data_IF_366999631617
#
_entry.id   IF_366999631617
#
_cell.length_a   1.000
_cell.length_b   1.000
_cell.length_c   1.000
_cell.angle_alpha   90.00
_cell.angle_beta   90.00
_cell.angle_gamma   90.00
#
_symmetry.space_group_name_H-M   'P 1'
#
loop_
_entity.id
_entity.type
_entity.pdbx_description
1 polymer ?
#
# COMPACT_ATOMS: atom_id res chain seq x y z
N UNK A 1 14.65 -0.84 11.50
CA UNK A 1 13.00 -1.68 11.21
C UNK A 1 11.22 -1.03 11.36
N UNK A 2 11.22 -0.82 10.05
CA UNK A 2 9.39 -0.44 9.95
C UNK A 2 8.75 -1.06 10.84
N UNK A 3 7.90 -0.15 11.57
CA UNK A 3 6.32 -0.66 11.89
C UNK A 3 5.35 0.04 11.56
N UNK A 4 3.79 -0.58 12.34
CA UNK A 4 2.82 0.04 11.82
C UNK A 4 3.03 1.10 12.15
N UNK A 5 3.56 1.80 13.35
CA UNK A 5 3.05 3.61 14.33
C UNK A 5 4.15 4.39 13.51
N UNK A 6 5.16 3.63 12.13
CA UNK A 6 5.45 4.55 11.40
C UNK A 6 5.25 5.17 10.25
N UNK A 7 4.45 5.01 10.25
CA UNK A 7 2.78 5.08 8.93
C UNK A 7 2.22 6.46 9.72
N UNK A 8 1.36 7.44 8.77
CA UNK A 8 -0.10 8.18 9.25
C UNK A 8 -1.15 7.34 9.06
N UNK A 9 -2.05 7.87 9.87
CA UNK A 9 -3.14 7.16 10.34
C UNK A 9 -4.38 6.68 8.92
N UNK A 10 -3.41 7.46 7.55
CA UNK A 10 -4.65 7.50 6.83
C UNK A 10 -3.91 5.56 6.61
N UNK A 11 -2.61 5.50 6.48
CA UNK A 11 -1.70 4.40 5.80
C UNK A 11 -2.42 3.24 7.07
N UNK A 12 -2.13 3.46 8.27
CA UNK A 12 -2.59 2.95 9.51
C UNK A 12 -3.61 1.77 8.68
N UNK A 13 -4.70 2.67 9.27
CA UNK A 13 -6.65 2.52 8.33
C UNK A 13 -6.32 1.24 7.45
N UNK A 14 -5.24 1.80 6.04
CA UNK A 14 -5.26 0.68 4.90
C UNK A 14 -4.61 -0.24 5.52
N UNK A 15 -3.82 -0.48 6.28
CA UNK A 15 -3.19 -1.93 6.82
C UNK A 15 -4.18 -2.66 7.28
N UNK A 16 -5.23 -1.77 8.49
CA UNK A 16 -6.12 -2.85 9.13
C UNK A 16 -7.00 -3.01 7.96
N UNK A 17 -7.22 -2.60 7.18
CA UNK A 17 -8.31 -3.00 5.91
C UNK A 17 -8.13 -3.74 5.62
N UNK A 18 -6.20 -4.02 5.19
CA UNK A 18 -5.81 -5.13 4.36
C UNK A 18 -6.02 -6.21 5.05
N UNK A 19 -5.97 -6.02 6.35
CA UNK A 19 -5.52 -7.48 7.10
C UNK A 19 -6.75 -7.85 7.82
N UNK A 20 -7.91 -7.35 7.91
CA UNK A 20 -9.28 -7.45 8.26
C UNK A 20 -9.71 -8.46 6.89
N UNK A 21 -9.95 -8.23 5.19
CA UNK A 21 -9.22 -8.62 3.89
C UNK A 21 -8.72 -9.95 3.87
N UNK A 22 -7.42 -10.63 4.80
CA UNK A 22 -6.95 -11.59 4.89
C UNK A 22 -5.78 -11.02 4.05
N UNK A 23 -4.88 -9.88 3.99
CA UNK A 23 -3.98 -10.03 3.13
C UNK A 23 -2.69 -10.15 4.48
N UNK A 24 -1.70 -10.60 3.98
CA UNK A 24 -0.52 -10.89 4.90
C UNK A 24 0.56 -9.28 4.86
N UNK A 25 0.75 -8.37 5.76
CA UNK A 25 1.07 -7.23 5.41
C UNK A 25 2.90 -7.84 6.30
N UNK A 26 3.77 -7.45 5.25
CA UNK A 26 5.26 -7.76 5.45
C UNK A 26 5.62 -5.86 5.03
N UNK A 27 5.96 -5.22 6.70
CA UNK A 27 6.93 -4.18 6.66
C UNK A 27 8.42 -4.03 5.95
N UNK A 28 8.59 -3.06 5.62
CA UNK A 28 9.82 -2.53 5.17
C UNK A 28 10.29 -1.42 5.15
N UNK A 29 11.43 -1.51 4.37
CA UNK A 29 12.57 0.36 4.14
C UNK A 29 12.70 0.77 2.55
N UNK A 30 12.08 1.73 2.57
CA UNK A 30 12.63 1.71 1.30
C UNK A 30 14.32 2.01 0.61
N UNK A 31 15.14 1.62 -0.06
CA UNK A 31 16.15 1.35 -0.46
C UNK A 31 16.85 2.71 -0.73
N UNK A 32 17.68 3.71 -0.75
CA UNK A 32 17.66 4.72 -1.37
C UNK A 32 18.11 6.16 -0.50
N UNK A 33 18.00 7.44 -1.00
CA UNK A 33 18.28 8.92 -1.05
C UNK A 33 16.87 9.14 -0.51
N UNK A 34 16.40 9.30 0.60
CA UNK A 34 14.91 9.44 1.06
C UNK A 34 14.79 8.91 2.54
N UNK A 35 14.63 7.38 2.47
CA UNK A 35 14.56 6.52 3.80
C UNK A 35 12.91 6.77 4.44
N UNK A 36 12.36 5.90 3.85
CA UNK A 36 10.93 5.81 4.30
C UNK A 36 10.52 4.50 4.56
N UNK A 37 9.38 4.47 5.44
CA UNK A 37 8.58 3.59 5.53
C UNK A 37 8.09 2.60 4.21
N UNK A 38 8.12 1.19 4.53
CA UNK A 38 7.02 0.63 3.32
C UNK A 38 6.51 -0.40 3.79
N UNK A 39 5.43 -0.63 3.11
CA UNK A 39 4.71 -2.13 3.58
C UNK A 39 4.62 -2.69 1.91
N UNK A 40 4.23 -4.23 2.09
CA UNK A 40 3.68 -5.11 1.27
C UNK A 40 2.24 -5.84 2.02
N UNK A 41 1.08 -5.46 1.19
CA UNK A 41 0.51 -6.59 1.37
C UNK A 41 0.38 -7.51 0.50
N UNK A 42 0.42 -8.84 0.82
CA UNK A 42 0.11 -10.15 -0.37
C UNK A 42 -0.79 -11.24 -0.20
N UNK A 43 -1.88 -11.40 -1.26
CA UNK A 43 -3.10 -12.37 -0.86
C UNK A 43 -3.23 -12.94 -1.87
N UNK A 44 -2.79 -14.17 -2.11
CA UNK A 44 -2.43 -15.03 -3.54
C UNK A 44 -1.48 -14.91 -4.20
N UNK A 45 -1.81 -14.43 -5.39
CA UNK A 45 -1.22 -13.82 -6.30
C UNK A 45 -1.37 -12.57 -6.31
N UNK A 46 -2.28 -11.69 -5.67
CA UNK A 46 -2.73 -10.01 -5.41
C UNK A 46 -1.41 -9.74 -4.65
N UNK A 47 -0.96 -8.50 -4.96
CA UNK A 47 0.40 -7.80 -4.85
C UNK A 47 0.48 -6.21 -4.63
N UNK A 48 -0.14 -5.90 -3.15
CA UNK A 48 -0.24 -4.10 -3.20
C UNK A 48 1.06 -3.68 -2.39
N UNK A 49 1.66 -2.53 -3.02
CA UNK A 49 3.01 -2.37 -2.45
C UNK A 49 2.34 -1.12 -2.46
N UNK A 50 3.24 -0.47 -1.19
CA UNK A 50 3.33 1.36 -0.91
C UNK A 50 4.30 1.35 0.28
N UNK A 51 4.84 2.83 -0.24
CA UNK A 51 6.26 3.38 -0.06
C UNK A 51 6.48 5.03 0.51
N UNK A 52 7.13 5.59 2.01
CA UNK A 52 7.23 6.65 1.41
C UNK A 52 8.40 7.15 0.29
N UNK A 53 8.22 8.16 -0.13
CA UNK A 53 9.38 9.03 -1.35
C UNK A 53 9.74 10.25 -0.38
N UNK A 54 10.13 10.21 0.43
CA UNK A 54 10.95 11.70 1.17
C UNK A 54 10.04 12.97 1.56
N UNK A 55 8.55 12.74 0.85
CA UNK A 55 7.75 14.32 0.58
C UNK A 55 6.84 13.51 -0.18
N UNK A 56 6.58 12.62 -0.67
CA UNK A 56 5.18 11.56 -1.55
C UNK A 56 5.04 10.02 -1.25
N UNK A 57 3.99 9.80 -1.44
CA UNK A 57 3.56 8.59 -1.30
C UNK A 57 3.31 7.66 -2.61
N UNK A 58 4.15 6.19 -3.06
CA UNK A 58 4.09 5.61 -4.07
C UNK A 58 3.01 4.27 -3.63
N UNK A 59 2.74 4.00 -4.55
CA UNK A 59 1.89 2.56 -4.11
C UNK A 59 1.80 1.91 -5.85
N UNK A 60 1.80 0.64 -5.67
CA UNK A 60 1.80 -0.12 -7.19
C UNK A 60 0.63 -1.42 -6.29
N UNK A 61 -0.52 -1.96 -6.73
CA UNK A 61 -1.57 -2.93 -6.92
C UNK A 61 -1.08 -3.70 -8.38
N UNK A 62 -1.44 -4.75 -8.30
CA UNK A 62 -0.80 -5.97 -8.63
C UNK A 62 -1.05 -7.21 -8.71
N UNK A 63 -2.54 -7.56 -10.29
CA UNK A 63 -3.00 -9.19 -9.91
C UNK A 63 -3.53 -9.52 -11.21
N UNK A 64 -3.17 -10.77 -11.72
CA UNK A 64 -3.05 -11.25 -12.63
C UNK A 64 -4.37 -11.67 -13.57
N UNK A 65 -5.56 -11.20 -12.41
CA UNK A 65 -6.90 -10.98 -13.15
C UNK A 65 -7.27 -9.81 -13.78
N UNK A 66 -6.67 -8.34 -13.29
CA UNK A 66 -6.62 -6.87 -13.15
C UNK A 66 -5.57 -6.41 -14.04
N UNK A 67 -5.50 -4.96 -14.05
CA UNK A 67 -4.64 -4.27 -14.87
C UNK A 67 -3.49 -3.92 -13.38
N UNK A 68 -2.37 -4.16 -13.79
CA UNK A 68 -1.37 -3.34 -12.93
C UNK A 68 -1.45 -1.82 -12.48
N UNK A 69 -1.75 -1.33 -11.48
CA UNK A 69 -2.08 -0.40 -11.25
C UNK A 69 -0.39 0.42 -10.40
N UNK A 70 -0.05 1.83 -10.92
CA UNK A 70 1.56 2.47 -10.41
C UNK A 70 1.17 3.42 -10.35
N UNK A 71 0.98 4.24 -8.86
CA UNK A 71 1.42 5.89 -9.07
C UNK A 71 1.64 6.06 -7.88
N UNK A 72 1.46 7.47 -8.03
CA UNK A 72 2.84 8.26 -6.94
C UNK A 72 2.25 9.67 -6.83
N UNK A 73 1.88 9.69 -5.27
CA UNK A 73 0.62 10.80 -4.72
C UNK A 73 1.55 11.70 -3.32
N UNK A 74 1.25 12.70 -3.16
CA UNK A 74 1.86 13.59 -2.74
C UNK A 74 1.44 13.52 -0.77
N UNK A 75 -0.41 12.56 -0.81
CA UNK A 75 -0.84 12.65 0.47
C UNK A 75 -1.24 10.74 0.58
N UNK A 76 -0.79 10.56 2.20
CA UNK A 76 -1.51 9.30 2.30
C UNK A 76 -2.78 8.65 2.30
N UNK A 77 -3.83 9.70 2.47
CA UNK A 77 -5.08 9.44 2.22
C UNK A 77 -5.56 9.07 0.90
N UNK A 78 -5.06 9.82 -0.02
CA UNK A 78 -5.25 9.42 -1.38
C UNK A 78 -4.87 8.21 -2.11
N UNK A 79 -3.50 7.69 -1.20
CA UNK A 79 -3.18 6.34 -1.13
C UNK A 79 -4.43 5.50 -0.98
N UNK A 80 -4.91 5.81 0.12
CA UNK A 80 -5.56 4.19 1.02
C UNK A 80 -6.96 4.19 -0.35
N UNK A 81 -7.87 5.37 -0.70
CA UNK A 81 -8.58 5.53 -1.46
C UNK A 81 -8.82 5.08 -2.56
N UNK A 82 -7.27 4.97 -3.51
CA UNK A 82 -7.27 4.63 -4.97
C UNK A 82 -6.96 3.09 -4.34
N UNK A 83 -6.18 3.01 -3.89
CA UNK A 83 -6.07 1.13 -3.04
C UNK A 83 -7.42 0.65 -2.76
N UNK A 84 -8.57 1.25 -2.02
CA UNK A 84 -9.86 0.58 -2.13
C UNK A 84 -10.79 0.73 -3.03
N UNK A 85 -10.57 1.53 -4.11
CA UNK A 85 -11.04 1.95 -5.57
C UNK A 85 -11.38 0.36 -6.37
N UNK A 86 -9.48 0.55 -6.33
CA UNK A 86 -9.13 -0.92 -7.16
C UNK A 86 -9.51 -1.98 -6.73
N UNK A 87 -9.80 -2.07 -5.25
CA UNK A 87 -10.13 -3.72 -4.98
C UNK A 87 -11.38 -3.76 -4.89
N UNK A 88 -12.56 -2.57 -4.78
CA UNK A 88 -13.56 -2.48 -4.95
C UNK A 88 -14.09 -2.84 -6.16
N UNK A 89 -13.46 -2.40 -7.11
CA UNK A 89 -13.53 -3.05 -8.81
C UNK A 89 -13.68 -4.51 -9.21
N UNK A 90 -13.16 -5.22 -7.98
CA UNK A 90 -13.16 -6.48 -7.89
C UNK A 90 -14.30 -7.28 -7.42
N UNK A 91 -15.01 -6.73 -6.99
CA UNK A 91 -16.29 -7.47 -6.54
C UNK A 91 -18.04 -7.11 -6.93
N UNK A 92 -17.76 -6.54 -8.18
CA UNK A 92 -18.85 -6.40 -8.77
C UNK A 92 -18.83 -7.46 -10.04
#
# INVERSE_FOLDING_TARGET
>A
MTRYGDFPDDLQHLIDDLDEEGFSIIYGEVKGLGGGPSFTAERGVTVIHVEDWTQTWAFSCRDPERPDFNDTWAYPRRVRDEVREWLDESTG
#
